data_IF_865319485613
#
_entry.id   IF_865319485613
#
_cell.length_a   1.000
_cell.length_b   1.000
_cell.length_c   1.000
_cell.angle_alpha   90.00
_cell.angle_beta   90.00
_cell.angle_gamma   90.00
#
_symmetry.space_group_name_H-M   'P 1'
#
loop_
_entity.id
_entity.type
_entity.pdbx_description
1 polymer ?
#
# COMPACT_ATOMS: atom_id res chain seq x y z
N UNK A 1 19.06 6.17 1.13
CA UNK A 1 18.09 6.46 0.82
C UNK A 1 17.41 6.42 0.07
N UNK A 2 18.21 5.51 -0.99
CA UNK A 2 17.48 4.78 -2.27
C UNK A 2 16.57 4.30 -2.34
N UNK A 3 16.53 3.42 -1.81
CA UNK A 3 15.47 1.71 -1.25
C UNK A 3 14.22 2.80 -0.43
N UNK A 4 14.06 3.69 0.24
CA UNK A 4 13.09 4.24 0.31
C UNK A 4 12.31 4.92 -0.61
N UNK A 5 12.94 5.77 -1.29
CA UNK A 5 12.74 6.49 -2.63
C UNK A 5 12.19 5.42 -3.51
N UNK A 6 12.87 4.36 -3.67
CA UNK A 6 12.03 3.31 -5.02
C UNK A 6 11.30 3.17 -3.98
N UNK A 7 11.01 2.34 -2.89
CA UNK A 7 9.52 1.94 -2.54
C UNK A 7 8.13 2.99 -2.65
N UNK A 8 8.54 4.67 -2.49
CA UNK A 8 7.93 5.21 -2.54
C UNK A 8 7.37 5.89 -4.25
N UNK A 9 8.66 6.02 -4.93
CA UNK A 9 7.86 5.96 -6.28
C UNK A 9 7.13 4.77 -7.12
N UNK A 10 7.43 4.06 -6.43
CA UNK A 10 7.09 2.37 -7.23
C UNK A 10 5.87 2.31 -6.12
N UNK A 11 5.14 2.96 -5.86
CA UNK A 11 3.62 2.52 -4.97
C UNK A 11 3.09 1.50 -5.55
N UNK A 12 2.43 1.99 -7.31
CA UNK A 12 1.38 1.35 -7.82
C UNK A 12 1.68 -0.30 -7.91
N UNK A 13 3.27 -0.35 -8.29
CA UNK A 13 4.08 -2.03 -8.76
C UNK A 13 3.77 -2.60 -7.36
N UNK A 14 3.83 -2.38 -6.23
CA UNK A 14 3.84 -3.05 -5.34
C UNK A 14 2.60 -3.01 -4.37
N UNK A 15 1.67 -1.87 -4.51
CA UNK A 15 0.11 -1.77 -3.83
C UNK A 15 -0.78 -2.77 -4.55
N UNK A 16 -1.29 -2.49 -5.76
CA UNK A 16 -1.70 -3.21 -6.61
C UNK A 16 -1.74 -4.55 -6.20
N UNK A 17 -1.01 -5.37 -6.44
CA UNK A 17 -0.64 -6.86 -6.83
C UNK A 17 -1.19 -7.24 -5.15
N UNK A 18 -0.57 -6.21 -4.17
CA UNK A 18 -0.96 -7.31 -3.12
C UNK A 18 -2.21 -6.54 -2.10
N UNK A 19 -3.07 -5.66 -2.83
CA UNK A 19 -4.52 -5.29 -2.63
C UNK A 19 -5.04 -6.17 -3.43
N UNK A 20 -5.17 -6.76 -5.06
CA UNK A 20 -5.93 -7.57 -5.52
C UNK A 20 -5.73 -9.17 -4.71
N UNK A 21 -4.13 -9.72 -4.67
CA UNK A 21 -4.13 -10.63 -3.64
C UNK A 21 -4.87 -10.83 -2.17
N UNK A 22 -4.65 -9.59 -1.49
CA UNK A 22 -5.34 -9.44 -0.39
C UNK A 22 -7.02 -9.72 -0.57
N UNK A 23 -7.81 -9.32 -1.75
CA UNK A 23 -8.82 -9.13 -1.48
C UNK A 23 -9.48 -10.68 -1.68
N UNK A 24 -8.47 -11.26 -2.43
CA UNK A 24 -8.95 -13.11 -3.00
C UNK A 24 -8.83 -14.07 -2.06
N UNK A 25 -8.02 -13.71 -1.04
CA UNK A 25 -7.56 -14.73 0.70
C UNK A 25 -8.07 -14.23 1.46
N UNK A 26 -8.99 -13.06 1.42
CA UNK A 26 -9.78 -12.19 2.75
C UNK A 26 -10.98 -12.94 2.12
N UNK A 27 -11.54 -12.88 1.46
CA UNK A 27 -13.06 -13.51 0.56
C UNK A 27 -12.58 -14.78 1.10
N UNK A 28 -11.97 -15.16 0.17
CA UNK A 28 -11.74 -17.17 0.46
C UNK A 28 -11.75 -17.25 2.12
N UNK A 29 -10.77 -16.81 3.07
CA UNK A 29 -10.80 -16.68 4.64
C UNK A 29 -12.14 -16.75 5.31
N UNK A 30 -12.75 -15.21 5.03
CA UNK A 30 -14.54 -15.45 5.14
C UNK A 30 -14.85 -16.39 5.03
N UNK A 31 -15.53 -16.78 3.68
CA UNK A 31 -16.33 -18.02 3.18
C UNK A 31 -15.81 -19.37 3.91
N UNK A 32 -14.53 -19.17 4.38
CA UNK A 32 -14.17 -20.79 5.42
C UNK A 32 -14.42 -20.46 7.00
N UNK A 33 -14.90 -19.46 6.85
CA UNK A 33 -15.28 -18.87 8.88
C UNK A 33 -13.68 -18.72 9.38
N UNK A 34 -12.36 -18.86 8.75
CA UNK A 34 -11.17 -18.21 9.61
C UNK A 34 -10.80 -16.87 9.77
N UNK A 35 -12.13 -16.13 10.36
CA UNK A 35 -11.46 -14.78 10.52
C UNK A 35 -10.58 -14.12 10.73
N UNK A 36 -9.65 -14.69 11.58
CA UNK A 36 -8.10 -14.56 12.62
C UNK A 36 -7.09 -13.99 10.80
N UNK A 37 -7.65 -14.85 9.92
CA UNK A 37 -6.82 -14.68 8.43
C UNK A 37 -7.80 -13.55 7.86
N UNK A 38 -8.70 -13.66 7.53
CA UNK A 38 -9.26 -12.83 7.27
C UNK A 38 -8.87 -11.02 7.51
N UNK A 39 -8.88 -11.32 8.62
CA UNK A 39 -8.59 -9.58 9.23
C UNK A 39 -7.27 -8.92 8.99
N UNK A 40 -6.22 -10.18 9.14
CA UNK A 40 -4.71 -10.14 8.73
C UNK A 40 -4.84 -9.46 6.83
N UNK A 41 -5.37 -10.17 5.82
CA UNK A 41 -5.60 -9.92 4.63
C UNK A 41 -6.51 -9.00 4.57
N UNK A 42 -7.51 -8.30 5.28
CA UNK A 42 -8.19 -6.90 4.74
C UNK A 42 -7.20 -5.81 5.59
N UNK A 43 -6.50 -6.15 6.88
CA UNK A 43 -6.08 -5.21 7.19
C UNK A 43 -4.79 -5.04 5.81
N UNK A 44 -3.89 -5.78 5.52
CA UNK A 44 -2.95 -5.65 4.42
C UNK A 44 -3.60 -5.07 3.03
N UNK A 45 -4.83 -5.37 2.56
CA UNK A 45 -5.38 -5.00 1.80
C UNK A 45 -6.13 -3.22 2.02
N UNK A 46 -6.10 -2.81 2.97
CA UNK A 46 -6.11 -1.52 3.45
C UNK A 46 -5.64 -0.65 3.45
N UNK A 47 -4.22 -1.02 3.99
CA UNK A 47 -2.97 -0.68 3.71
C UNK A 47 -2.43 -0.27 2.12
N UNK A 48 -2.45 -1.57 1.57
CA UNK A 48 -2.56 -1.12 0.13
C UNK A 48 -3.68 -0.08 -0.33
N UNK A 49 -4.36 0.21 -0.18
CA UNK A 49 -5.48 1.31 -1.00
C UNK A 49 -5.15 2.28 -0.35
N UNK A 50 -4.61 2.16 0.97
CA UNK A 50 -4.18 3.97 1.56
C UNK A 50 -3.02 4.36 0.80
N UNK A 51 -2.08 3.58 0.05
CA UNK A 51 -0.81 3.89 -0.15
C UNK A 51 -1.36 4.41 -2.11
N UNK A 52 -1.72 3.48 -2.06
CA UNK A 52 -2.96 3.80 -3.59
C UNK A 52 -3.31 5.06 -3.79
N UNK A 53 -4.08 5.28 -2.73
CA UNK A 53 -5.08 6.55 -2.45
C UNK A 53 -3.93 7.59 -2.14
N UNK A 54 -3.06 7.35 -1.44
CA UNK A 54 -1.43 8.64 -1.31
C UNK A 54 -1.17 8.80 -2.63
N UNK A 55 -1.10 7.84 -3.38
CA UNK A 55 0.18 8.22 -4.89
C UNK A 55 -0.78 8.82 -6.15
N UNK A 56 -2.06 8.83 -5.94
CA UNK A 56 -3.00 9.55 -6.57
C UNK A 56 -3.33 10.65 -6.18
N UNK A 57 -2.98 11.06 -4.93
CA UNK A 57 -3.13 12.26 -4.65
C UNK A 57 -1.84 12.99 -4.55
N UNK A 58 -0.77 12.25 -4.19
CA UNK A 58 0.69 12.75 -5.35
C UNK A 58 0.40 13.18 -6.52
N UNK A 59 -0.24 12.45 -6.99
CA UNK A 59 -0.26 12.94 -8.96
C UNK A 59 1.11 12.65 -9.58
N UNK A 60 1.99 12.33 -8.65
CA UNK A 60 3.62 11.75 -10.01
C UNK A 60 4.20 11.05 -8.88
N UNK A 61 4.81 10.09 -9.74
CA UNK A 61 6.21 9.34 -8.81
C UNK A 61 7.19 10.18 -8.44
N UNK A 62 7.49 11.80 -8.64
CA UNK A 62 8.60 12.58 -8.30
C UNK A 62 7.72 13.67 -7.20
N UNK A 63 6.52 13.39 -6.90
CA UNK A 63 6.33 14.26 -6.15
C UNK A 63 6.12 13.16 -4.39
N UNK A 64 5.39 11.80 -5.17
CA UNK A 64 5.68 11.30 -3.98
C UNK A 64 6.41 11.21 -2.97
N UNK A 65 7.49 10.66 -3.99
CA UNK A 65 8.79 10.85 -3.22
C UNK A 65 9.48 12.32 -3.06
N UNK A 66 9.78 13.54 -3.47
CA UNK A 66 9.45 14.98 -3.13
C UNK A 66 8.55 15.22 -1.52
N UNK A 67 7.37 14.96 -1.52
CA UNK A 67 6.92 14.67 -0.28
C UNK A 67 7.13 14.02 0.97
N UNK A 68 8.03 12.93 0.63
CA UNK A 68 8.80 12.29 1.26
C UNK A 68 9.71 13.02 2.24
N UNK A 69 11.16 13.60 1.40
CA UNK A 69 12.18 14.22 1.27
C UNK A 69 12.07 15.45 2.60
N UNK A 70 10.42 15.86 2.14
CA UNK A 70 10.39 17.56 2.62
C UNK A 70 9.89 17.11 4.21
N UNK A 71 9.09 16.04 4.29
CA UNK A 71 8.55 15.06 5.86
C UNK A 71 9.96 14.85 6.36
N UNK A 72 10.68 14.46 6.05
CA UNK A 72 11.84 14.09 6.75
C UNK A 72 12.98 15.28 7.07
N UNK A 73 12.81 16.21 6.08
CA UNK A 73 13.96 17.59 6.25
C UNK A 73 13.14 18.40 7.77
N UNK A 74 11.43 18.31 7.66
CA UNK A 74 10.67 18.96 8.78
C UNK A 74 11.32 18.14 10.11
N UNK A 75 11.95 17.05 10.75
CA UNK A 75 12.27 16.29 11.74
C UNK A 75 14.08 16.79 11.96
#
# INVERSE_FOLDING_TARGET
>A
MDAVYFIFRYIPFWAVPLFIISCQFFYTYWLKDYRRAAYVFVASGVFSFVFLLYYIWAGSPDNSAGNLENFLRSF
#
